data_IF_097026122382
#
_entry.id   IF_097026122382
#
_cell.length_a   1.000
_cell.length_b   1.000
_cell.length_c   1.000
_cell.angle_alpha   90.00
_cell.angle_beta   90.00
_cell.angle_gamma   90.00
#
_symmetry.space_group_name_H-M   'P 1'
#
loop_
_entity.id
_entity.type
_entity.pdbx_description
1 polymer ?
#
# COMPACT_ATOMS: atom_id res chain seq x y z
N UNK A 1 -6.46 -21.49 9.17
CA UNK A 1 -6.79 -19.82 8.38
C UNK A 1 -5.59 -19.17 8.05
N UNK A 2 -5.81 -18.48 7.12
CA UNK A 2 -4.95 -18.19 6.47
C UNK A 2 -4.68 -16.60 6.70
N UNK A 3 -3.70 -16.69 6.21
CA UNK A 3 -2.91 -15.29 6.12
C UNK A 3 -3.10 -14.32 5.96
N UNK A 4 -3.19 -13.29 5.81
CA UNK A 4 -3.59 -11.83 5.30
C UNK A 4 -2.09 -11.95 4.34
N UNK A 5 -1.96 -12.51 3.79
CA UNK A 5 -0.95 -12.20 2.74
C UNK A 5 -0.92 -11.58 1.86
N UNK A 6 -0.88 -10.60 1.65
CA UNK A 6 -1.64 -9.71 0.04
C UNK A 6 -0.75 -9.21 -0.53
N UNK A 7 -0.92 -9.76 -1.23
CA UNK A 7 0.43 -9.65 -3.00
C UNK A 7 -0.22 -9.57 -4.30
N UNK A 8 0.36 -9.03 -5.12
CA UNK A 8 -0.44 -8.81 -6.51
C UNK A 8 -1.14 -8.07 -6.66
N UNK A 9 -1.05 -6.46 -5.82
CA UNK A 9 -2.31 -5.69 -6.17
C UNK A 9 -2.06 -4.51 -6.66
N UNK A 10 -2.71 -4.19 -7.18
CA UNK A 10 -2.65 -2.95 -7.82
C UNK A 10 -3.56 -1.32 -7.11
N UNK A 11 -3.14 -0.47 -6.67
CA UNK A 11 -3.93 0.54 -6.27
C UNK A 11 -3.75 1.98 -7.38
N UNK A 12 -4.70 1.56 -8.28
CA UNK A 12 -5.21 3.24 -9.13
C UNK A 12 -5.57 4.22 -8.39
N UNK A 13 -4.67 5.63 -8.78
CA UNK A 13 -5.53 6.66 -8.23
C UNK A 13 -6.38 6.33 -6.74
N UNK A 14 -5.76 6.35 -6.09
CA UNK A 14 -6.35 5.85 -4.26
C UNK A 14 -5.77 7.14 -3.95
N UNK A 15 -6.46 7.63 -2.48
CA UNK A 15 -6.34 9.08 -1.85
C UNK A 15 -5.72 8.14 -0.69
N UNK A 16 -4.84 8.12 0.12
CA UNK A 16 -4.55 7.65 1.12
C UNK A 16 -4.51 8.81 2.28
N UNK A 17 -5.08 9.93 2.10
CA UNK A 17 -4.39 11.03 2.93
C UNK A 17 -6.02 11.28 3.60
N UNK A 18 -6.87 10.26 3.38
CA UNK A 18 -8.28 10.54 4.12
C UNK A 18 -8.23 8.88 4.95
N UNK A 19 -7.83 8.06 4.20
CA UNK A 19 -7.87 6.46 4.72
C UNK A 19 -6.49 6.09 4.39
N UNK A 20 -5.74 6.22 5.64
CA UNK A 20 -4.31 5.55 5.84
C UNK A 20 -4.43 4.07 5.15
N UNK A 21 -3.52 3.91 4.42
CA UNK A 21 -2.87 2.49 3.94
C UNK A 21 -2.93 1.71 5.31
N UNK A 22 -3.87 0.59 5.33
CA UNK A 22 -3.64 -0.57 6.51
C UNK A 22 -2.34 -1.21 6.77
N UNK A 23 -2.23 -1.21 7.99
CA UNK A 23 -0.87 -1.59 8.65
C UNK A 23 -0.74 -3.03 7.99
N UNK A 24 0.73 -3.41 7.90
CA UNK A 24 1.17 -4.63 7.28
C UNK A 24 2.32 -4.95 6.24
N UNK A 25 2.37 -5.80 5.58
CA UNK A 25 3.44 -5.90 4.39
C UNK A 25 3.29 -6.10 3.00
N UNK A 26 3.40 -5.30 2.14
CA UNK A 26 2.96 -5.65 0.87
C UNK A 26 3.67 -5.83 0.14
N UNK A 27 3.64 -6.79 -0.36
CA UNK A 27 4.62 -7.52 -1.37
C UNK A 27 4.17 -7.63 -2.89
N UNK A 28 4.75 -6.89 -4.20
CA UNK A 28 4.21 -7.10 -5.15
C UNK A 28 3.33 -6.22 -5.51
N UNK A 29 3.04 -4.92 -4.87
CA UNK A 29 2.45 -4.05 -5.00
C UNK A 29 2.72 -2.75 -6.31
N UNK A 30 1.70 -2.73 -6.92
CA UNK A 30 1.79 -1.09 -7.90
C UNK A 30 0.90 -0.52 -6.95
N UNK A 31 1.04 1.43 -6.82
CA UNK A 31 0.45 1.70 -6.39
C UNK A 31 0.88 3.21 -7.99
N UNK A 32 -0.02 2.95 -8.40
CA UNK A 32 -0.26 4.12 -9.33
C UNK A 32 -0.92 5.40 -9.44
N UNK A 33 -0.45 6.59 -9.09
CA UNK A 33 -1.26 7.93 -9.19
C UNK A 33 -1.55 7.98 -7.87
N UNK A 34 -1.14 7.21 -7.03
CA UNK A 34 -1.78 7.01 -5.58
C UNK A 34 -1.08 8.45 -4.44
N UNK A 35 -1.97 8.95 -3.73
CA UNK A 35 -1.95 10.30 -2.97
C UNK A 35 -1.52 9.72 -1.67
N UNK A 36 -0.10 9.98 -1.28
CA UNK A 36 0.31 9.41 0.57
C UNK A 36 0.49 10.91 1.13
N UNK A 37 -0.13 11.59 0.76
CA UNK A 37 0.47 13.17 1.26
C UNK A 37 0.09 12.85 2.95
N UNK A 38 0.78 13.53 3.82
CA UNK A 38 0.01 13.42 5.17
C UNK A 38 -0.15 12.15 5.37
N UNK A 39 0.14 11.08 4.69
CA UNK A 39 0.05 9.47 5.23
C UNK A 39 0.91 9.02 5.87
N UNK A 40 0.04 8.36 7.23
CA UNK A 40 1.21 8.23 7.83
C UNK A 40 2.14 6.48 7.52
N UNK A 41 3.09 6.18 7.40
CA UNK A 41 3.23 4.51 7.15
C UNK A 41 4.16 3.92 8.10
N UNK A 42 3.90 4.41 8.99
CA UNK A 42 4.93 3.51 10.20
C UNK A 42 3.62 2.02 10.20
N UNK A 43 5.39 1.04 10.72
CA UNK A 43 4.01 -0.49 11.22
C UNK A 43 3.94 -0.50 9.35
N UNK A 44 4.89 -0.10 8.27
CA UNK A 44 3.83 -0.86 7.02
C UNK A 44 5.62 -1.37 6.30
N UNK A 45 5.54 -2.29 5.10
CA UNK A 45 6.90 -2.59 4.85
C UNK A 45 5.90 -2.85 3.28
N UNK A 46 7.32 -2.29 2.56
CA UNK A 46 6.80 -2.62 0.99
C UNK A 46 7.52 -3.24 0.37
N UNK A 47 7.97 -4.29 -0.01
CA UNK A 47 8.86 -5.11 -0.77
C UNK A 47 8.68 -5.46 -2.28
N UNK A 48 9.42 -5.10 -3.11
CA UNK A 48 9.17 -5.42 -4.42
C UNK A 48 8.05 -4.53 -5.17
N UNK A 49 7.95 -3.25 -4.24
CA UNK A 49 6.67 -2.65 -4.67
C UNK A 49 6.93 -1.40 -5.54
N UNK A 50 6.31 -0.82 -6.36
CA UNK A 50 6.34 -0.03 -7.55
C UNK A 50 5.25 1.41 -7.54
N UNK A 51 5.76 2.20 -7.49
CA UNK A 51 5.33 3.33 -7.12
C UNK A 51 5.64 4.77 -8.03
N UNK A 52 4.27 4.76 -9.09
CA UNK A 52 4.28 5.36 -10.01
C UNK A 52 3.41 6.86 -9.87
#
# INVERSE_FOLDING_TARGET
MEELLIQDKTFDKKDFTQKPLAKGEYENYNFISCDFSNAELTDIRFLECIFK
#
